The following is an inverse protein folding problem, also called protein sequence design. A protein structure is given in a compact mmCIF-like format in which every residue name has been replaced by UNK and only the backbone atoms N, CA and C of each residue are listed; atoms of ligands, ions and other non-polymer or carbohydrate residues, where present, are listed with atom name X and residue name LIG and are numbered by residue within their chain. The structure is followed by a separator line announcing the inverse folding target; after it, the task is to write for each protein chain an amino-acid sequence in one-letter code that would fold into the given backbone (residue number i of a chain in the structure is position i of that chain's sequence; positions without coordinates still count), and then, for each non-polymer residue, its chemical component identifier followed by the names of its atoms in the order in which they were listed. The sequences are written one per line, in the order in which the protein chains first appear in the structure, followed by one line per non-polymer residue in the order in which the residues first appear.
data_IF_711361617580
#
_entry.id   IF_711361617580
#
_cell.length_a   1.000
_cell.length_b   1.000
_cell.length_c   1.000
_cell.angle_alpha   90.00
_cell.angle_beta   90.00
_cell.angle_gamma   90.00
#
_symmetry.space_group_name_H-M   'P 1'
#
loop_
_entity.id
_entity.type
_entity.pdbx_description
1 polymer ?
#
# COMPACT_ATOMS: atom_id res chain seq x y z
N UNK A 1 8.18 16.39 -3.47
CA UNK A 1 7.28 17.29 -2.11
C UNK A 1 5.66 17.20 -2.68
N UNK A 2 5.06 16.05 -3.00
CA UNK A 2 3.95 16.24 -3.20
C UNK A 2 3.06 15.57 -1.89
N UNK A 3 2.41 16.10 -0.81
CA UNK A 3 1.35 15.30 -0.12
C UNK A 3 0.23 15.65 -0.34
N UNK A 4 -0.81 15.40 -0.64
CA UNK A 4 -1.98 15.43 -0.89
C UNK A 4 -2.80 14.77 0.49
N UNK A 5 -2.94 15.95 1.80
CA UNK A 5 -3.47 15.72 2.52
C UNK A 5 -4.98 16.25 2.50
N UNK A 6 -5.83 15.32 1.72
CA UNK A 6 -7.32 14.86 1.93
C UNK A 6 -7.60 14.26 3.47
N UNK A 7 -8.30 15.46 4.06
CA UNK A 7 -8.91 14.55 5.19
C UNK A 7 -10.15 13.90 4.93
N UNK A 8 -9.85 12.26 5.64
CA UNK A 8 -10.91 11.21 5.63
C UNK A 8 -12.13 11.28 6.56
N UNK A 9 -13.02 11.43 5.78
CA UNK A 9 -14.17 11.80 6.50
C UNK A 9 -15.00 10.41 6.21
N UNK A 10 -15.73 10.06 7.56
CA UNK A 10 -16.21 8.44 7.71
C UNK A 10 -18.37 9.12 8.50
N UNK A 11 -19.47 8.51 7.59
CA UNK A 11 -20.09 9.09 8.31
C UNK A 11 -21.08 7.74 8.38
N UNK A 12 -21.82 7.22 9.75
CA UNK A 12 -22.43 6.21 10.04
C UNK A 12 -24.03 6.48 10.21
N UNK A 13 -24.81 5.98 9.11
CA UNK A 13 -25.77 5.59 8.89
C UNK A 13 -26.56 4.63 9.63
N UNK A 14 -27.22 5.79 11.12
CA UNK A 14 -27.93 5.20 12.35
C UNK A 14 -29.61 4.16 11.66
N UNK A 15 -29.85 4.95 10.85
CA UNK A 15 -31.16 4.26 9.79
C UNK A 15 -31.01 2.59 9.32
N UNK A 16 -29.47 2.47 8.48
CA UNK A 16 -29.37 1.05 7.83
C UNK A 16 -27.92 0.55 8.83
N UNK A 17 -27.47 1.38 9.70
CA UNK A 17 -26.23 0.59 10.10
C UNK A 17 -24.84 0.94 9.47
N UNK A 18 -25.22 1.01 8.25
CA UNK A 18 -24.05 0.97 7.21
C UNK A 18 -23.12 2.60 7.45
N UNK A 19 -22.00 1.95 6.96
CA UNK A 19 -20.36 3.02 7.53
C UNK A 19 -19.95 3.59 5.81
N UNK A 20 -19.94 5.15 5.93
CA UNK A 20 -19.67 5.17 4.66
C UNK A 20 -18.31 5.98 4.61
N UNK A 21 -17.22 6.44 3.34
CA UNK A 21 -15.95 7.13 3.66
C UNK A 21 -16.68 7.69 2.83
N UNK A 22 -16.25 9.46 2.52
CA UNK A 22 -16.20 10.40 1.93
C UNK A 22 -15.14 10.12 0.67
N UNK A 23 -15.56 10.46 -1.09
CA UNK A 23 -14.83 10.14 -1.74
C UNK A 23 -14.05 11.59 -2.19
N UNK A 24 -13.33 11.90 -3.18
CA UNK A 24 -12.82 13.12 -3.45
C UNK A 24 -13.96 14.41 -3.93
N UNK A 25 -14.98 13.81 -4.47
CA UNK A 25 -16.30 14.65 -4.88
C UNK A 25 -17.22 14.74 -3.72
N UNK A 26 -16.78 14.15 -1.97
CA UNK A 26 -17.71 14.67 -1.39
C UNK A 26 -18.13 16.20 -0.93
N UNK A 27 -17.26 16.99 -1.20
CA UNK A 27 -17.55 18.26 -1.41
C UNK A 27 -18.45 18.81 -2.33
N UNK A 28 -18.71 18.49 -3.38
CA UNK A 28 -19.27 18.73 -4.95
C UNK A 28 -20.28 17.94 -4.98
N UNK A 29 -20.46 16.75 -4.90
CA UNK A 29 -21.49 15.90 -4.94
C UNK A 29 -21.92 14.52 -3.75
N UNK A 30 -21.55 14.80 -2.79
CA UNK A 30 -22.14 14.15 -1.59
C UNK A 30 -21.18 12.56 -1.52
N UNK A 31 -20.58 12.24 -3.02
CA UNK A 31 -19.90 11.25 -3.21
C UNK A 31 -19.32 10.20 -1.93
N UNK A 32 -20.16 9.03 -1.30
CA UNK A 32 -19.14 8.58 -0.60
C UNK A 32 -19.14 6.78 -0.81
N UNK A 33 -18.44 5.99 -0.47
CA UNK A 33 -18.39 4.63 -0.28
C UNK A 33 -19.09 4.28 0.89
N UNK A 34 -19.45 2.76 0.57
CA UNK A 34 -19.43 2.05 2.08
C UNK A 34 -18.10 1.28 2.55
N UNK A 35 -18.06 1.40 3.51
CA UNK A 35 -17.05 0.64 4.28
C UNK A 35 -17.05 -0.62 4.21
N UNK A 36 -18.32 -1.29 4.46
CA UNK A 36 -18.51 -2.61 5.01
C UNK A 36 -19.84 -2.92 4.00
N UNK A 37 -20.00 -4.23 3.07
CA UNK A 37 -20.97 -4.34 2.40
C UNK A 37 -22.14 -4.88 2.86
N UNK A 38 -22.93 -4.42 2.46
CA UNK A 38 -24.46 -4.55 2.85
C UNK A 38 -24.88 -6.20 3.29
N UNK A 39 -24.39 -6.71 2.66
CA UNK A 39 -25.05 -8.37 2.69
C UNK A 39 -24.23 -9.04 4.00
N UNK A 40 -23.33 -8.22 4.75
CA UNK A 40 -22.98 -8.58 6.50
C UNK A 40 -23.58 -8.10 7.33
N UNK A 41 -24.16 -6.94 7.41
CA UNK A 41 -25.07 -5.79 7.61
C UNK A 41 -26.19 -6.86 8.51
N UNK A 42 -26.48 -6.85 10.03
CA UNK A 42 -27.44 -7.44 10.90
C UNK A 42 -28.08 -6.12 10.98
N UNK A 43 -29.80 -6.42 11.14
CA UNK A 43 -30.73 -5.65 10.53
C UNK A 43 -30.62 -4.74 12.15
N UNK A 44 -30.83 -3.66 12.55
CA UNK A 44 -31.19 -2.52 13.76
C UNK A 44 -32.55 -2.85 13.94
N UNK A 45 -33.66 -3.50 13.19
CA UNK A 45 -35.17 -3.71 13.78
C UNK A 45 -34.60 -5.39 13.82
N UNK A 46 -34.36 -6.09 13.81
CA UNK A 46 -34.01 -7.62 14.34
C UNK A 46 -34.05 -8.12 15.96
N UNK A 47 -35.26 -7.36 16.71
CA UNK A 47 -35.05 -7.22 17.79
C UNK A 47 -34.97 -8.93 18.52
N UNK A 48 -34.16 -9.63 18.53
CA UNK A 48 -34.20 -11.00 18.83
C UNK A 48 -32.79 -11.92 18.89
N UNK A 49 -31.65 -10.88 18.57
CA UNK A 49 -30.25 -11.37 18.84
C UNK A 49 -29.73 -10.35 19.70
N UNK A 50 -29.06 -10.61 20.49
CA UNK A 50 -27.83 -9.56 21.34
C UNK A 50 -26.77 -10.01 20.20
N UNK A 51 -26.64 -9.77 18.62
CA UNK A 51 -25.56 -9.76 17.80
C UNK A 51 -25.90 -8.93 17.02
N UNK A 52 -26.53 -7.27 17.54
CA UNK A 52 -26.51 -6.36 17.08
C UNK A 52 -25.30 -6.08 16.22
N UNK A 53 -25.05 -6.22 14.59
CA UNK A 53 -23.25 -5.99 14.20
C UNK A 53 -23.73 -4.25 12.80
N UNK A 54 -23.53 -3.29 13.63
CA UNK A 54 -23.50 -2.55 12.31
C UNK A 54 -22.06 -2.32 11.39
N UNK A 55 -22.06 -1.86 10.95
CA UNK A 55 -20.91 -1.77 9.93
C UNK A 55 -19.59 -0.69 10.20
N UNK A 56 -19.81 0.29 11.78
CA UNK A 56 -18.87 0.43 12.18
C UNK A 56 -18.37 -0.56 13.26
N UNK A 57 -19.05 -1.32 13.95
CA UNK A 57 -18.09 -2.09 14.85
C UNK A 57 -17.18 -3.09 13.71
N UNK A 58 -17.94 -4.03 12.73
CA UNK A 58 -17.41 -4.88 11.63
C UNK A 58 -15.98 -4.03 10.97
N UNK A 59 -15.99 -3.12 10.52
CA UNK A 59 -14.68 -2.02 10.63
C UNK A 59 -13.81 -2.11 11.09
N UNK A 60 -13.85 -1.89 12.77
CA UNK A 60 -13.05 -1.33 14.17
C UNK A 60 -12.93 -3.03 14.30
N UNK A 61 -13.65 -3.94 14.52
CA UNK A 61 -12.93 -5.70 15.05
C UNK A 61 -12.18 -6.32 13.64
N UNK A 62 -12.51 -5.52 12.47
CA UNK A 62 -11.51 -6.34 11.13
C UNK A 62 -10.14 -5.42 11.30
N UNK A 63 -9.68 -4.10 11.67
CA UNK A 63 -8.64 -3.24 11.96
C UNK A 63 -8.30 -3.92 13.39
N UNK A 64 -8.92 -4.20 14.28
CA UNK A 64 -8.64 -4.68 15.51
C UNK A 64 -8.07 -6.32 15.32
N UNK A 65 -9.02 -6.90 14.17
CA UNK A 65 -7.72 -8.34 13.72
C UNK A 65 -6.54 -8.08 13.16
N UNK A 66 -6.63 -7.44 12.11
CA UNK A 66 -5.68 -7.19 11.11
C UNK A 66 -3.66 -6.44 12.07
N UNK A 67 -4.80 -6.13 13.56
CA UNK A 67 -3.30 -5.59 14.37
C UNK A 67 -2.85 -6.67 14.84
N UNK A 68 -4.00 -7.46 15.43
CA UNK A 68 -3.38 -8.42 16.50
C UNK A 68 -2.95 -9.52 15.48
N UNK A 69 -3.26 -10.22 14.44
CA UNK A 69 -2.41 -10.97 13.45
C UNK A 69 -1.06 -10.88 12.82
N UNK A 70 -0.81 -8.98 13.51
CA UNK A 70 0.52 -8.48 12.74
C UNK A 70 0.73 -8.17 11.33
N UNK A 71 -0.50 -8.13 10.39
CA UNK A 71 -1.03 -8.06 8.81
C UNK A 71 -0.89 -6.36 8.82
N UNK A 72 -0.99 -5.48 9.91
CA UNK A 72 -0.36 -4.25 10.28
C UNK A 72 0.29 -4.12 11.68
N UNK A 73 1.27 -3.04 11.12
CA UNK A 73 1.89 -2.82 12.61
C UNK A 73 2.30 -1.34 13.75
N UNK A 74 2.35 -1.08 14.08
CA UNK A 74 2.15 0.24 14.98
C UNK A 74 3.92 0.67 14.48
N UNK A 75 4.29 1.87 13.76
CA UNK A 75 5.11 2.18 13.38
C UNK A 75 5.13 3.87 14.43
N UNK A 76 6.69 3.35 15.01
CA UNK A 76 7.34 4.75 15.89
C UNK A 76 8.05 5.53 15.04
N UNK A 77 7.98 6.92 14.76
CA UNK A 77 8.91 7.59 14.27
C UNK A 77 8.77 8.99 15.01
N UNK A 78 9.99 8.87 15.87
CA UNK A 78 10.05 10.14 17.14
C UNK A 78 9.55 9.51 18.06
N UNK A 79 8.11 10.44 18.39
CA UNK A 79 7.66 10.24 19.83
C UNK A 79 6.27 9.91 19.05
N UNK A 80 5.85 9.92 17.73
CA UNK A 80 4.40 9.49 17.54
C UNK A 80 4.66 7.80 16.95
N UNK A 81 3.36 7.32 18.19
CA UNK A 81 3.37 6.24 17.44
C UNK A 81 2.02 6.22 16.53
N UNK A 82 2.15 5.52 15.48
CA UNK A 82 0.42 5.58 14.16
C UNK A 82 0.59 4.13 13.97
N UNK A 83 -0.47 3.73 13.54
CA UNK A 83 -1.00 2.50 12.97
C UNK A 83 -0.51 2.26 11.46
N UNK A 84 0.42 1.89 10.66
CA UNK A 84 0.89 1.95 10.05
C UNK A 84 0.13 0.74 9.33
N UNK A 85 -0.79 1.03 7.56
CA UNK A 85 -1.90 0.37 7.20
C UNK A 85 -1.26 -0.56 5.98
N UNK A 86 -0.21 -0.31 5.78
CA UNK A 86 0.37 -0.66 4.69
C UNK A 86 0.73 -2.70 5.11
N UNK A 87 -0.22 -3.78 4.63
CA UNK A 87 0.26 -4.88 5.18
C UNK A 87 1.93 -5.05 5.05
N UNK A 88 2.22 -6.19 6.58
CA UNK A 88 3.28 -6.34 6.18
C UNK A 88 4.11 -8.13 5.74
N UNK A 89 2.87 -8.62 5.97
CA UNK A 89 2.53 -10.07 5.78
C UNK A 89 2.14 -10.02 4.61
N UNK A 90 2.26 -11.76 4.03
CA UNK A 90 1.84 -12.61 2.93
C UNK A 90 0.25 -12.71 3.18
N UNK A 91 -0.43 -12.94 2.33
CA UNK A 91 -0.45 -12.91 1.40
C UNK A 91 -0.14 -11.06 0.87
N UNK A 92 -0.79 -10.34 1.48
CA UNK A 92 -0.78 -8.64 1.17
C UNK A 92 0.63 -8.07 1.49
N UNK A 93 1.28 -8.57 1.43
CA UNK A 93 3.14 -7.98 1.32
C UNK A 93 3.74 -9.12 0.49
N UNK A 94 4.07 -8.60 -0.21
CA UNK A 94 5.29 -9.39 -1.62
C UNK A 94 6.59 -8.94 -1.10
N UNK A 95 7.41 -10.07 -1.24
CA UNK A 95 8.82 -9.69 -0.92
C UNK A 95 9.31 -10.47 -1.81
N UNK A 96 10.72 -10.16 -2.33
CA UNK A 96 11.43 -10.33 -2.88
C UNK A 96 12.74 -10.08 -2.16
N UNK A 97 13.94 -10.99 -2.80
CA UNK A 97 15.20 -10.99 -2.34
C UNK A 97 16.26 -11.50 -3.85
N UNK A 98 16.88 -10.48 -4.17
CA UNK A 98 18.00 -10.45 -5.21
C UNK A 98 19.35 -9.91 -4.84
N UNK A 99 20.64 -10.79 -4.95
CA UNK A 99 21.69 -10.35 -4.38
C UNK A 99 21.78 -9.75 -3.07
N UNK A 100 21.24 -9.99 -2.10
CA UNK A 100 21.48 -9.57 -0.69
C UNK A 100 20.09 -8.46 -0.23
N UNK A 101 19.41 -7.63 -1.44
CA UNK A 101 18.96 -6.84 -0.91
C UNK A 101 17.03 -7.22 -1.05
N UNK A 102 16.84 -7.32 -0.48
CA UNK A 102 15.62 -7.59 0.06
C UNK A 102 14.64 -6.82 -0.17
N UNK A 103 13.12 -6.76 -0.89
CA UNK A 103 12.32 -5.57 -1.21
C UNK A 103 11.14 -6.38 -0.79
N UNK A 104 9.91 -5.46 -0.11
CA UNK A 104 8.88 -5.57 0.15
C UNK A 104 8.14 -4.70 -0.26
N UNK A 105 6.89 -5.19 -1.01
CA UNK A 105 5.46 -4.39 -1.09
C UNK A 105 4.47 -4.75 -1.07
N UNK A 106 3.55 -3.48 -0.54
CA UNK A 106 2.21 -3.88 -0.09
C UNK A 106 1.98 -2.58 -0.62
N UNK A 107 0.19 -2.84 -0.70
CA UNK A 107 -0.73 -1.40 -1.29
C UNK A 107 -2.18 -1.64 -0.66
N UNK A 108 -2.23 -0.29 -0.66
CA UNK A 108 -3.87 -0.18 -0.36
C UNK A 108 -5.06 1.00 -0.74
N UNK A 109 -6.18 0.59 -1.03
CA UNK A 109 -6.71 1.52 -1.32
C UNK A 109 -7.14 2.99 -1.46
N UNK A 110 -7.34 4.04 -1.16
CA UNK A 110 -6.99 5.51 -0.43
C UNK A 110 -8.71 5.84 -1.55
N UNK A 111 -9.82 5.94 -0.54
CA UNK A 111 -11.27 5.97 -1.32
C UNK A 111 -11.42 7.75 -0.98
N UNK A 112 -10.71 8.22 -0.41
CA UNK A 112 -10.46 10.06 -0.22
C UNK A 112 -10.08 10.51 -1.49
N UNK A 113 -9.22 9.49 -2.06
CA UNK A 113 -8.89 10.27 -3.24
C UNK A 113 -9.37 9.70 -4.47
N UNK A 114 -10.36 8.55 -4.49
CA UNK A 114 -11.13 8.24 -5.79
C UNK A 114 -12.43 9.02 -6.06
N UNK A 115 -12.59 9.05 -7.51
CA UNK A 115 -13.41 9.51 -8.17
C UNK A 115 -13.93 8.85 -8.88
N UNK A 116 -15.48 8.10 -8.90
CA UNK A 116 -16.23 7.34 -9.22
C UNK A 116 -17.27 7.53 -10.46
N UNK A 117 -16.96 8.94 -10.86
CA UNK A 117 -17.49 9.24 -11.97
C UNK A 117 -16.25 9.55 -13.48
N UNK A 118 -14.85 9.35 -13.00
CA UNK A 118 -13.86 9.55 -13.64
C UNK A 118 -13.62 7.65 -14.25
N UNK A 119 -14.00 8.01 -15.49
CA UNK A 119 -13.28 6.34 -16.19
C UNK A 119 -12.17 5.98 -16.62
N UNK A 120 -11.40 7.08 -16.08
CA UNK A 120 -9.53 6.45 -16.22
C UNK A 120 -8.91 6.35 -15.03
N UNK A 121 -9.30 7.53 -13.82
CA UNK A 121 -8.83 7.51 -12.50
C UNK A 121 -9.65 7.11 -11.27
N UNK A 122 -10.41 6.58 -11.53
CA UNK A 122 -11.16 5.99 -10.96
C UNK A 122 -11.13 5.58 -9.31
N UNK A 123 -10.38 4.88 -9.39
CA UNK A 123 -9.69 3.60 -8.28
C UNK A 123 -8.09 4.86 -8.06
N UNK A 124 -7.86 4.94 -6.40
CA UNK A 124 -6.68 5.72 -6.23
C UNK A 124 -6.08 4.11 -4.97
N UNK A 125 -5.07 4.02 -5.31
CA UNK A 125 -4.05 2.76 -4.58
C UNK A 125 -2.45 3.77 -3.94
N UNK A 126 -2.78 3.69 -2.86
CA UNK A 126 -1.21 4.07 -2.28
C UNK A 126 -0.33 2.36 -2.24
N UNK A 127 0.92 2.69 -2.48
CA UNK A 127 2.17 1.58 -2.19
C UNK A 127 2.99 2.32 -1.30
N UNK A 128 3.43 0.99 -0.21
CA UNK A 128 4.63 1.14 0.57
C UNK A 128 5.52 -0.15 0.04
N UNK A 129 7.19 0.78 -0.11
CA UNK A 129 7.88 -0.03 -0.61
C UNK A 129 9.23 0.02 0.26
N UNK A 130 9.78 -1.42 0.88
CA UNK A 130 10.22 -1.40 2.15
C UNK A 130 12.09 -2.15 1.54
N UNK A 131 12.78 -1.51 1.69
CA UNK A 131 13.96 -1.97 1.03
C UNK A 131 14.78 -2.12 2.10
N UNK A 132 15.93 -2.91 2.52
CA UNK A 132 16.46 -3.34 3.25
C UNK A 132 17.76 -4.11 2.55
N UNK A 133 19.24 -4.01 3.24
CA UNK A 133 20.06 -5.57 2.72
C UNK A 133 20.62 -6.43 3.98
N UNK A 134 20.37 -7.50 3.50
CA UNK A 134 20.25 -8.84 4.40
C UNK A 134 22.05 -8.93 5.11
N UNK A 135 22.46 -8.79 6.14
CA UNK A 135 23.20 -9.17 7.27
C UNK A 135 24.81 -9.57 5.77
N UNK A 136 24.36 -10.46 5.07
CA UNK A 136 25.38 -11.03 4.13
C UNK A 136 25.83 -10.35 3.17
N UNK A 137 25.28 -9.08 3.10
CA UNK A 137 26.14 -7.59 2.25
C UNK A 137 25.21 -8.21 0.43
N UNK A 138 25.63 -7.03 -0.38
CA UNK A 138 25.21 -7.77 -1.83
C UNK A 138 26.51 -8.14 -2.78
N UNK A 139 25.62 -9.21 -3.77
CA UNK A 139 26.86 -10.20 -4.26
C UNK A 139 26.64 -9.33 -5.41
N UNK A 140 27.56 -8.95 -6.55
CA UNK A 140 27.40 -8.35 -7.48
C UNK A 140 28.38 -9.09 -8.46
N UNK A 141 28.17 -10.33 -9.59
CA UNK A 141 29.41 -10.69 -10.29
C UNK A 141 30.52 -11.74 -9.34
N UNK A 142 29.29 -12.56 -8.60
CA UNK A 142 30.79 -13.38 -7.86
C UNK A 142 30.85 -12.18 -6.45
N UNK A 143 31.12 -11.05 -7.19
CA UNK A 143 31.57 -9.84 -5.74
C UNK A 143 31.08 -9.75 -4.51
N UNK A 144 31.89 -9.44 -3.20
CA UNK A 144 30.94 -9.08 -2.25
C UNK A 144 31.19 -7.56 -2.39
N UNK A 145 29.75 -6.54 -1.58
CA UNK A 145 29.94 -5.71 -1.03
C UNK A 145 29.14 -5.51 0.09
N UNK A 146 29.54 -4.53 1.18
CA UNK A 146 29.22 -4.35 2.69
C UNK A 146 28.26 -3.38 2.46
N UNK A 147 27.69 -2.78 1.27
CA UNK A 147 26.59 -1.59 0.94
C UNK A 147 26.30 -1.76 -0.74
N UNK A 148 25.13 -0.73 -1.19
CA UNK A 148 24.68 -1.05 -2.15
C UNK A 148 23.52 0.45 -1.96
N UNK A 149 24.09 1.36 -2.92
CA UNK A 149 22.95 2.26 -3.52
C UNK A 149 22.23 2.37 -4.56
N UNK A 150 20.74 2.81 -4.58
CA UNK A 150 19.63 2.45 -5.49
C UNK A 150 19.99 3.38 -6.37
N UNK A 151 19.77 3.12 -7.87
CA UNK A 151 20.19 3.90 -8.80
C UNK A 151 19.07 4.41 -9.80
N UNK A 152 18.10 3.20 -9.83
CA UNK A 152 16.94 3.61 -10.81
C UNK A 152 15.48 2.59 -10.02
N UNK A 153 14.80 3.07 -10.39
CA UNK A 153 13.31 2.01 -10.38
C UNK A 153 12.71 1.91 -12.23
N UNK A 154 11.98 0.82 -12.70
CA UNK A 154 10.87 0.74 -13.00
C UNK A 154 9.97 -0.17 -12.62
N UNK A 155 8.88 0.21 -13.32
CA UNK A 155 7.34 -0.20 -12.82
C UNK A 155 6.74 -0.59 -14.38
N UNK A 156 6.01 -1.63 -14.36
CA UNK A 156 5.08 -1.83 -14.99
C UNK A 156 3.83 -2.27 -14.12
N UNK A 157 2.37 -1.27 -14.59
CA UNK A 157 0.65 -1.39 -13.62
C UNK A 157 0.38 -1.80 -14.71
N UNK A 158 -0.48 -3.05 -14.24
CA UNK A 158 -1.88 -3.18 -14.61
C UNK A 158 -3.11 -3.02 -14.59
N UNK A 159 -4.26 -3.10 -15.09
CA UNK A 159 -5.17 -3.31 -14.41
C UNK A 159 -5.93 -4.04 -15.60
N UNK A 160 -6.85 -4.91 -14.92
CA UNK A 160 -7.06 -5.70 -15.53
C UNK A 160 -6.78 -6.54 -16.40
N UNK A 161 -5.48 -6.95 -16.04
CA UNK A 161 -4.58 -7.85 -16.62
C UNK A 161 -4.07 -6.94 -18.18
N UNK A 162 -4.51 -5.97 -17.96
CA UNK A 162 -3.86 -5.57 -19.06
C UNK A 162 -2.55 -4.09 -18.77
N UNK A 163 -1.75 -4.14 -19.05
CA UNK A 163 -0.51 -3.02 -19.19
C UNK A 163 -1.42 -2.05 -19.19
N UNK A 164 -1.31 -0.47 -18.03
CA UNK A 164 -1.97 0.71 -18.53
C UNK A 164 -0.62 1.64 -18.15
N UNK A 165 0.63 1.13 -17.74
CA UNK A 165 2.04 2.24 -17.55
C UNK A 165 3.10 1.54 -17.44
N UNK A 166 4.23 2.19 -18.46
CA UNK A 166 5.33 1.43 -17.93
C UNK A 166 6.22 2.50 -17.90
N UNK A 167 6.68 2.75 -16.26
CA UNK A 167 7.63 4.14 -16.06
C UNK A 167 9.11 3.65 -15.50
N UNK A 168 9.86 4.28 -16.16
CA UNK A 168 10.97 3.78 -15.85
C UNK A 168 11.82 5.35 -15.06
N UNK A 169 12.97 5.00 -14.61
CA UNK A 169 13.09 6.64 -13.41
C UNK A 169 14.45 6.40 -13.14
N UNK A 170 15.19 7.41 -12.36
CA UNK A 170 16.44 7.52 -11.61
C UNK A 170 15.56 8.01 -10.03
N UNK A 171 16.41 7.31 -8.75
CA UNK A 171 15.77 7.48 -8.17
C UNK A 171 14.41 6.61 -7.32
N UNK A 172 14.33 6.87 -6.38
CA UNK A 172 12.84 6.65 -5.91
C UNK A 172 12.33 8.01 -5.11
N UNK A 173 11.18 8.75 -5.37
CA UNK A 173 10.50 9.61 -4.54
C UNK A 173 11.69 11.11 -4.53
N UNK A 174 12.74 10.87 -5.56
CA UNK A 174 13.80 11.89 -5.49
C UNK A 174 15.38 11.73 -4.82
N UNK A 175 15.07 10.55 -4.06
CA UNK A 175 16.20 9.94 -3.23
C UNK A 175 16.67 8.45 -3.55
N UNK A 176 18.09 8.79 -3.51
CA UNK A 176 19.11 7.48 -4.01
C UNK A 176 19.57 6.76 -2.76
N UNK A 177 18.54 5.86 -1.70
CA UNK A 177 18.73 5.21 -0.38
C UNK A 177 20.21 4.24 -0.63
N UNK A 178 20.77 4.93 0.21
CA UNK A 178 22.39 3.60 0.93
C UNK A 178 21.98 2.53 1.48
N UNK A 179 22.00 1.33 1.32
CA UNK A 179 21.83 0.39 2.12
C UNK A 179 22.62 -0.13 2.62
N UNK A 180 22.62 -0.45 4.03
CA UNK A 180 23.96 -1.08 4.63
C UNK A 180 23.42 -2.36 5.62
N UNK A 181 23.79 -3.44 5.66
CA UNK A 181 23.40 -4.75 6.56
C UNK A 181 23.00 -4.21 8.23
N UNK A 182 21.80 -4.34 8.33
CA UNK A 182 21.85 -4.14 9.46
C UNK A 182 20.94 -3.05 9.91
N UNK A 183 21.28 -1.87 9.43
CA UNK A 183 20.09 -0.67 9.05
C UNK A 183 18.73 -0.79 9.12
N UNK A 184 17.98 0.06 9.74
CA UNK A 184 16.79 0.31 9.82
C UNK A 184 16.14 0.33 7.68
N UNK A 185 14.87 -0.72 7.77
CA UNK A 185 14.74 -0.72 6.47
C UNK A 185 14.58 0.60 6.19
N UNK A 186 14.49 0.95 4.36
CA UNK A 186 14.34 2.57 3.78
C UNK A 186 12.82 2.54 3.06
N UNK A 187 12.31 3.13 3.27
CA UNK A 187 10.30 3.05 3.49
C UNK A 187 10.05 4.01 2.61
N UNK A 188 9.62 4.14 1.46
CA UNK A 188 8.87 4.93 0.79
C UNK A 188 7.54 4.30 0.30
N UNK A 189 6.47 5.82 -0.08
CA UNK A 189 5.09 5.66 -0.28
C UNK A 189 5.07 6.18 -1.74
N UNK A 190 4.15 5.80 -2.25
CA UNK A 190 3.76 6.71 -3.32
C UNK A 190 2.33 5.74 -4.15
N UNK A 191 1.62 6.46 -5.40
CA UNK A 191 0.39 6.25 -5.61
C UNK A 191 0.57 6.03 -6.79
N UNK A 192 -1.08 5.46 -7.25
CA UNK A 192 -1.11 5.20 -8.77
C UNK A 192 -2.24 5.67 -8.90
N UNK A 193 -2.80 5.94 -9.60
CA UNK A 193 -4.65 5.55 -10.29
C UNK A 193 -4.69 4.72 -11.06
N UNK A 194 -5.76 4.43 -11.29
CA UNK A 194 -6.36 2.70 -11.89
C UNK A 194 -8.11 3.19 -12.21
N UNK A 195 -8.03 2.96 -13.30
CA UNK A 195 -9.56 3.07 -13.99
C UNK A 195 -10.57 1.69 -13.38
N UNK A 196 -9.74 0.21 -12.68
CA UNK A 196 -10.05 -0.75 -12.16
C UNK A 196 -10.04 -0.63 -10.72
N UNK A 197 -10.83 -1.52 -10.26
CA UNK A 197 -11.24 -1.60 -8.95
C UNK A 197 -9.82 -2.99 -8.15
N UNK A 198 -9.37 -3.23 -9.49
CA UNK A 198 -8.09 -3.93 -8.80
C UNK A 198 -7.16 -4.20 -9.54
N UNK A 199 -6.26 -4.66 -9.80
CA UNK A 199 -4.72 -4.23 -10.47
C UNK A 199 -3.11 -4.97 -10.00
N UNK A 200 -2.20 -4.67 -10.30
CA UNK A 200 -1.20 -5.32 -9.58
C UNK A 200 0.16 -4.60 -10.49
N UNK A 201 1.14 -4.46 -9.54
CA UNK A 201 2.20 -3.32 -9.82
C UNK A 201 3.29 -4.18 -9.81
N UNK A 202 3.89 -4.60 -10.87
CA UNK A 202 5.08 -5.23 -11.08
C UNK A 202 6.17 -4.43 -11.69
N UNK A 203 7.76 -4.72 -10.96
CA UNK A 203 8.59 -3.81 -11.40
C UNK A 203 10.56 -4.14 -10.64
N UNK A 204 11.24 -3.23 -11.18
CA UNK A 204 12.65 -3.79 -10.28
C UNK A 204 13.51 -2.27 -10.28
N UNK A 205 14.55 -2.67 -9.49
CA UNK A 205 15.27 -1.60 -8.71
C UNK A 205 16.31 -2.18 -9.07
N UNK A 206 17.82 -1.01 -9.71
CA UNK A 206 19.02 -1.29 -10.19
C UNK A 206 19.42 -0.44 -9.07
N UNK A 207 20.32 -1.31 -8.66
CA UNK A 207 21.24 -0.62 -7.29
C UNK A 207 23.01 -0.77 -8.08
N UNK A 208 23.84 0.09 -7.48
CA UNK A 208 25.29 0.44 -7.49
C UNK A 208 25.71 -0.42 -6.27
N UNK A 209 26.94 -0.94 -6.43
CA UNK A 209 27.82 -1.61 -5.60
C UNK A 209 28.47 -0.14 -4.66
N UNK A 210 28.09 0.30 -3.38
CA UNK A 210 29.09 1.13 -2.46
C UNK A 210 27.73 2.49 -2.72
N UNK A 211 28.60 3.62 -2.82
CA UNK A 211 27.80 4.89 -2.95
C UNK A 211 28.40 5.37 -4.80
N UNK A 212 27.36 6.30 -4.68
CA UNK A 212 27.53 6.34 -6.14
C UNK A 212 28.14 7.57 -6.34
N UNK A 213 29.64 7.77 -6.87
CA UNK A 213 30.28 8.91 -6.70
C UNK A 213 30.20 9.66 -7.97
N UNK A 214 30.33 10.92 -8.00
CA UNK A 214 29.76 11.50 -9.33
C UNK A 214 30.44 11.19 -10.43
N UNK A 215 29.60 11.60 -11.13
CA UNK A 215 29.73 10.88 -12.73
C UNK A 215 30.91 11.37 -13.65
N UNK A 216 31.65 12.17 -13.11
CA UNK A 216 32.43 12.74 -14.02
C UNK A 216 33.47 11.67 -14.36
N UNK A 217 34.39 10.49 -13.30
CA UNK A 217 35.15 9.80 -13.72
C UNK A 217 35.21 8.29 -14.04
N UNK A 218 33.85 7.63 -14.26
CA UNK A 218 33.68 6.47 -14.45
C UNK A 218 33.24 6.01 -15.91
N UNK A 219 33.84 6.25 -17.21
CA UNK A 219 33.95 5.89 -18.43
C UNK A 219 33.87 4.38 -18.35
N UNK A 220 34.24 3.22 -16.91
CA UNK A 220 34.05 1.97 -16.97
C UNK A 220 32.98 1.90 -15.84
N UNK A 221 31.66 1.71 -16.63
CA UNK A 221 30.80 1.09 -16.56
C UNK A 221 30.62 -0.54 -16.99
N UNK A 222 31.05 -0.81 -15.25
CA UNK A 222 29.72 -1.84 -15.08
C UNK A 222 28.56 -2.21 -15.04
N UNK A 223 27.92 -2.12 -16.20
CA UNK A 223 26.40 -2.56 -16.64
C UNK A 223 26.29 -3.66 -15.74
N UNK A 224 25.00 -3.31 -15.09
CA UNK A 224 24.45 -4.39 -14.97
C UNK A 224 23.70 -5.37 -15.89
N UNK A 225 23.94 -6.28 -16.35
CA UNK A 225 23.38 -6.77 -17.90
C UNK A 225 22.34 -7.69 -17.10
N UNK A 226 21.42 -7.45 -16.57
CA UNK A 226 20.02 -8.24 -16.83
C UNK A 226 19.85 -9.31 -15.76
N UNK A 227 19.43 -9.35 -15.03
CA UNK A 227 18.04 -9.57 -14.30
C UNK A 227 17.47 -9.06 -13.30
N UNK A 228 15.96 -7.92 -13.94
CA UNK A 228 15.13 -7.36 -13.28
C UNK A 228 14.88 -7.90 -11.83
N UNK A 229 14.58 -7.50 -10.95
CA UNK A 229 14.22 -7.82 -9.51
C UNK A 229 12.50 -7.82 -10.15
N UNK A 230 12.01 -8.90 -9.74
CA UNK A 230 10.60 -9.15 -10.09
C UNK A 230 9.68 -9.13 -8.70
N UNK A 231 8.97 -8.18 -8.16
CA UNK A 231 8.13 -8.39 -7.15
C UNK A 231 6.71 -7.94 -7.76
N UNK A 232 5.45 -8.70 -7.61
CA UNK A 232 4.43 -8.64 -8.08
C UNK A 232 3.40 -8.31 -6.74
N UNK A 233 2.82 -6.70 -6.28
CA UNK A 233 1.97 -6.84 -5.68
C UNK A 233 0.21 -6.45 -6.20
N UNK A 234 -0.23 -6.74 -5.44
CA UNK A 234 -1.94 -6.82 -6.16
C UNK A 234 -2.53 -5.50 -5.37
N UNK A 235 -3.67 -5.28 -6.01
CA UNK A 235 -4.35 -4.12 -5.56
C UNK A 235 -6.00 -4.80 -5.79
N UNK A 236 -6.49 -4.88 -4.94
CA UNK A 236 -8.12 -5.07 -4.71
C UNK A 236 -8.79 -4.22 -3.60
N UNK A 237 -10.07 -3.45 -4.24
CA UNK A 237 -11.69 -3.32 -3.90
C UNK A 237 -12.04 -3.54 -2.96
N UNK A 238 -11.67 -5.16 -3.09
CA UNK A 238 -12.61 -6.10 -2.00
C UNK A 238 -13.97 -6.95 -2.55
N UNK A 239 -14.58 -7.88 -2.84
CA UNK A 239 -15.34 -8.66 -3.21
C UNK A 239 -15.98 -9.88 -1.54
N UNK A 240 -16.58 -9.79 -0.65
CA UNK A 240 -16.21 -10.46 0.11
C UNK A 240 -16.54 -12.06 -0.14
N UNK A 241 -15.82 -13.28 0.40
CA UNK A 241 -16.29 -14.27 0.29
C UNK A 241 -16.35 -15.04 1.34
N UNK A 242 -17.18 -15.35 1.96
CA UNK A 242 -17.48 -16.02 3.13
C UNK A 242 -16.81 -17.81 2.57
N UNK A 243 -15.28 -17.75 3.29
CA UNK A 243 -14.77 -19.58 2.87
C UNK A 243 -15.42 -20.35 3.98
N UNK A 244 -16.68 -20.93 3.06
CA UNK A 244 -16.53 -22.47 3.02
C UNK A 244 -15.35 -22.84 2.10
N UNK A 245 -14.40 -24.13 2.80
CA UNK A 245 -13.24 -24.85 2.32
C UNK A 245 -13.31 -25.14 1.04
N UNK A 246 -12.18 -24.83 1.00
CA UNK A 246 -10.64 -25.31 -0.31
C UNK A 246 -10.98 -24.66 -2.03
N UNK A 247 -9.96 -24.04 -2.31
CA UNK A 247 -9.45 -23.58 -3.54
C UNK A 247 -10.08 -22.21 -4.20
N UNK A 248 -9.72 -21.11 -3.56
CA UNK A 248 -10.06 -20.05 -4.05
C UNK A 248 -9.10 -18.83 -3.92
N UNK A 249 -8.65 -18.12 -4.98
CA UNK A 249 -7.48 -16.81 -4.55
C UNK A 249 -7.92 -15.83 -3.73
N UNK A 250 -6.91 -15.40 -2.55
CA UNK A 250 -7.23 -14.41 -1.16
C UNK A 250 -7.97 -13.42 -1.90
N UNK A 251 -8.85 -12.93 -2.16
CA UNK A 251 -9.00 -11.66 -2.23
C UNK A 251 -9.73 -11.11 -0.82
N UNK A 252 -8.66 -9.89 -0.44
CA UNK A 252 -8.72 -9.52 0.97
C UNK A 252 -9.21 -7.97 0.85
N UNK A 253 -9.88 -7.60 1.64
CA UNK A 253 -10.23 -6.11 1.88
C UNK A 253 -9.21 -5.41 2.85
N UNK A 254 -9.47 -4.05 2.09
CA UNK A 254 -8.65 -3.41 3.27
C UNK A 254 -9.45 -2.33 3.74
N UNK A 255 -9.97 -2.32 4.93
CA UNK A 255 -10.68 -1.06 5.56
C UNK A 255 -10.05 0.19 4.89
N UNK A 256 -10.43 1.07 4.40
CA UNK A 256 -10.16 2.32 3.77
C UNK A 256 -9.15 2.95 5.36
N UNK A 257 -8.04 3.13 4.28
CA UNK A 257 -6.46 3.18 5.18
C UNK A 257 -6.29 4.81 5.40
N UNK A 258 -6.67 5.01 6.66
CA UNK A 258 -5.79 6.91 7.35
C UNK A 258 -4.60 6.58 7.44
N UNK A 259 -4.34 7.31 5.96
CA UNK A 259 -2.89 6.73 5.30
C UNK A 259 -3.13 8.49 4.61
N UNK A 260 -2.34 9.50 5.27
CA UNK A 260 -1.94 10.35 4.78
C UNK A 260 -0.59 10.45 3.71
N UNK A 261 -0.45 10.93 2.85
CA UNK A 261 1.01 10.78 2.23
C UNK A 261 2.01 10.62 2.48
N UNK A 262 1.96 11.36 3.86
CA UNK A 262 3.48 11.48 4.65
C UNK A 262 3.42 10.91 5.70
N UNK A 263 2.62 9.92 6.49
CA UNK A 263 3.18 9.51 7.74
C UNK A 263 2.48 10.05 8.80
N UNK A 264 1.51 11.28 8.55
CA UNK A 264 0.84 12.13 9.57
C UNK A 264 -0.23 11.56 9.65
N UNK A 265 -1.04 10.86 11.15
CA UNK A 265 -1.67 10.43 11.64
C UNK A 265 -3.33 11.02 11.46
N UNK A 266 -4.37 11.09 10.87
CA UNK A 266 -5.36 11.49 11.13
C UNK A 266 -6.27 11.58 12.06
N UNK A 267 -6.43 12.22 13.72
CA UNK A 267 -7.36 12.55 14.71
C UNK A 267 -8.66 12.54 13.94
N UNK A 268 -9.47 11.51 14.56
CA UNK A 268 -10.78 11.16 14.30
C UNK A 268 -11.44 12.28 15.42
N UNK A 269 -12.04 13.25 14.44
CA UNK A 269 -12.86 14.59 15.50
C UNK A 269 -14.03 14.36 15.34
N UNK A 270 -14.66 13.53 16.20
CA UNK A 270 -16.25 14.07 16.14
C UNK A 270 -16.78 14.75 16.32
N UNK A 271 -16.95 15.38 14.71
CA UNK A 271 -18.09 16.34 14.72
C UNK A 271 -19.81 15.81 15.12
N UNK A 272 -20.02 16.45 15.89
CA UNK A 272 -21.99 15.85 16.12
C UNK A 272 -22.51 16.90 15.40
N UNK A 273 -23.14 17.04 14.36
CA UNK A 273 -24.15 17.76 13.88
C UNK A 273 -25.44 17.25 14.26
#
# INVERSE_FOLDING_TARGET
MSSTIQEKLFFLNCTNGQLYVGTRNLATDLEMMPCVPSGLLMSVHDFNSDQQQDAMLLWLEEHGRRLQDGIIKLQEEGNVRAICQFPEEPPLCSTAITNGVKVRASAVFVPEAADLEDSSEKYWFAYSIRMSLLPEGCFINGMYFGSCQLQRRHWIIYANGNIVSDVSGEAVIGKYPLLLPGERDFVYQSCTPLSTSSGSIEGSFTFVPGRLVDQKELHLKLKWHDSPFNFQTTFSDGHWSLNSCNNAHPIVYHPPALVNMCGKVVCLRKTLL
#
